data_IF_970529860321
#
_entry.id   IF_970529860321
#
_cell.length_a   1.000
_cell.length_b   1.000
_cell.length_c   1.000
_cell.angle_alpha   90.00
_cell.angle_beta   90.00
_cell.angle_gamma   90.00
#
_symmetry.space_group_name_H-M   'P 1'
#
loop_
_entity.id
_entity.type
_entity.pdbx_description
1 polymer ?
#
# COMPACT_ATOMS: atom_id res chain seq x y z
N UNK A 1 19.40 2.98 10.20
CA UNK A 1 19.07 3.42 8.85
C UNK A 1 20.38 4.52 8.33
N UNK A 2 20.99 4.29 7.23
CA UNK A 2 21.98 5.03 6.50
C UNK A 2 21.50 6.15 5.63
N UNK A 3 22.35 7.53 5.60
CA UNK A 3 22.16 8.31 4.74
C UNK A 3 21.30 8.36 3.51
N UNK A 4 21.78 7.44 2.84
CA UNK A 4 21.20 6.69 1.22
C UNK A 4 20.07 6.45 1.52
N UNK A 5 19.33 5.29 2.60
CA UNK A 5 17.97 4.97 2.90
C UNK A 5 17.04 5.48 3.29
N UNK A 6 17.69 7.19 3.97
CA UNK A 6 16.82 8.52 4.08
C UNK A 6 16.51 9.19 3.21
N UNK A 7 17.52 9.15 2.35
CA UNK A 7 17.37 10.33 0.96
C UNK A 7 16.03 9.07 0.13
N UNK A 8 16.40 8.20 0.16
CA UNK A 8 15.69 7.37 -1.26
C UNK A 8 13.97 7.47 -0.40
N UNK A 9 13.44 7.35 0.96
CA UNK A 9 12.38 7.46 1.61
C UNK A 9 12.09 8.71 1.31
N UNK A 10 12.43 9.97 1.86
CA UNK A 10 11.83 11.34 1.31
C UNK A 10 11.68 11.62 -0.15
N UNK A 11 12.32 10.94 -1.29
CA UNK A 11 11.73 10.85 -2.44
C UNK A 11 10.90 10.16 -2.83
N UNK A 12 10.52 8.67 -1.82
CA UNK A 12 9.57 7.76 -2.05
C UNK A 12 8.22 8.75 -1.74
N UNK A 13 8.31 9.24 -0.72
CA UNK A 13 7.45 10.13 0.31
C UNK A 13 6.86 11.40 -0.60
N UNK A 14 7.88 12.16 -1.32
CA UNK A 14 7.61 12.82 -2.30
C UNK A 14 6.88 12.45 -3.74
N UNK A 15 6.83 11.13 -4.15
CA UNK A 15 6.37 10.72 -5.52
C UNK A 15 5.16 10.35 -4.82
N UNK A 16 4.71 9.41 -3.56
CA UNK A 16 3.31 9.55 -3.31
C UNK A 16 2.93 10.75 -3.20
N UNK A 17 2.66 11.88 -2.28
CA UNK A 17 2.07 13.09 -2.11
C UNK A 17 1.61 13.38 -3.68
N UNK A 18 2.86 13.21 -4.43
CA UNK A 18 2.68 14.35 -6.20
C UNK A 18 1.00 12.87 -6.64
N UNK A 19 1.55 11.76 -6.25
CA UNK A 19 0.64 10.82 -6.86
C UNK A 19 -1.09 11.14 -6.43
N UNK A 20 -1.36 11.34 -4.97
CA UNK A 20 -2.74 11.80 -4.45
C UNK A 20 -2.61 13.32 -4.60
N UNK A 21 -2.26 13.88 -5.10
CA UNK A 21 -2.48 15.18 -5.17
C UNK A 21 -3.32 15.74 -6.45
N UNK A 22 -3.17 14.46 -7.46
CA UNK A 22 -3.55 14.14 -8.70
C UNK A 22 -3.10 14.98 -9.68
N UNK A 23 -1.72 15.38 -9.26
CA UNK A 23 -0.48 16.56 -10.49
C UNK A 23 -1.44 17.61 -11.14
N UNK A 24 -1.41 18.86 -10.51
CA UNK A 24 -0.06 19.46 -10.53
C UNK A 24 -0.02 20.80 -9.27
N UNK A 25 1.20 21.68 -9.44
CA UNK A 25 0.95 22.90 -9.69
C UNK A 25 2.34 23.26 -10.67
N UNK A 26 1.90 22.95 -12.22
CA UNK A 26 2.38 23.04 -12.85
C UNK A 26 4.18 23.31 -13.22
N UNK A 27 4.50 21.95 -13.93
CA UNK A 27 5.86 21.99 -15.10
C UNK A 27 6.94 22.12 -13.93
N UNK A 28 8.43 21.25 -13.79
CA UNK A 28 9.63 21.28 -14.39
C UNK A 28 10.21 20.25 -13.98
N UNK A 29 11.14 19.41 -14.89
CA UNK A 29 11.79 19.62 -15.71
C UNK A 29 11.62 18.35 -16.90
N UNK A 30 11.16 18.88 -18.00
CA UNK A 30 11.25 18.19 -19.41
C UNK A 30 10.21 17.46 -19.95
N UNK A 31 8.76 17.09 -19.40
CA UNK A 31 8.17 16.17 -19.55
C UNK A 31 6.68 17.10 -20.34
N UNK A 32 5.68 16.30 -21.60
CA UNK A 32 5.45 17.38 -22.13
C UNK A 32 3.99 16.37 -21.65
N UNK A 33 2.79 16.95 -20.68
CA UNK A 33 1.90 16.29 -20.31
C UNK A 33 0.75 15.71 -22.22
N UNK A 34 0.10 14.90 -22.45
CA UNK A 34 -1.08 14.70 -23.05
C UNK A 34 -1.78 15.41 -22.50
N UNK A 35 -3.33 15.68 -23.49
CA UNK A 35 -4.22 16.50 -23.01
C UNK A 35 -5.20 15.45 -21.63
N UNK A 36 -4.52 14.09 -21.36
CA UNK A 36 -5.33 13.40 -20.16
C UNK A 36 -4.65 12.87 -19.09
N UNK A 37 -3.42 13.72 -18.64
CA UNK A 37 -2.31 13.77 -17.31
C UNK A 37 -2.33 12.45 -17.56
N UNK A 38 -2.62 11.33 -17.68
CA UNK A 38 -2.51 9.62 -17.75
C UNK A 38 -1.08 8.83 -17.79
N UNK A 39 -0.06 9.68 -18.47
CA UNK A 39 1.63 9.26 -18.84
C UNK A 39 2.11 9.42 -17.29
N UNK A 40 1.97 10.74 -16.75
CA UNK A 40 2.83 11.24 -15.62
C UNK A 40 2.56 9.96 -14.63
N UNK A 41 1.39 9.77 -14.61
CA UNK A 41 0.68 9.05 -13.16
C UNK A 41 1.48 7.83 -13.60
N UNK A 42 1.58 7.40 -14.39
CA UNK A 42 2.33 5.55 -14.69
C UNK A 42 3.41 5.98 -14.69
N UNK A 43 4.17 6.91 -14.42
CA UNK A 43 5.48 6.88 -15.22
C UNK A 43 6.03 7.10 -13.52
N UNK A 44 5.17 8.21 -12.81
CA UNK A 44 5.31 8.13 -11.16
C UNK A 44 5.56 7.10 -10.21
N UNK A 45 4.20 5.92 -10.89
CA UNK A 45 3.69 4.97 -10.27
C UNK A 45 4.98 4.11 -10.46
N UNK A 46 5.69 3.86 -11.46
CA UNK A 46 6.72 3.05 -12.09
C UNK A 46 8.01 2.89 -11.16
N UNK A 47 8.56 4.44 -11.17
CA UNK A 47 9.36 5.06 -10.10
C UNK A 47 9.17 4.49 -8.85
N UNK A 48 8.02 4.70 -8.51
CA UNK A 48 7.73 4.62 -6.71
C UNK A 48 7.87 3.10 -6.57
N UNK A 49 7.35 1.92 -7.74
CA UNK A 49 7.45 0.49 -7.54
C UNK A 49 8.88 0.26 -7.53
N UNK A 50 9.71 0.61 -8.25
CA UNK A 50 11.65 0.60 -8.63
C UNK A 50 11.74 0.78 -6.97
N UNK A 51 11.63 2.11 -6.48
CA UNK A 51 11.95 2.47 -5.37
C UNK A 51 11.38 1.78 -3.83
N UNK A 52 10.70 1.41 -4.19
CA UNK A 52 10.13 0.16 -3.19
C UNK A 52 10.97 -0.93 -3.21
N UNK A 53 10.95 -1.57 -4.51
CA UNK A 53 11.55 -2.92 -4.81
C UNK A 53 13.09 -2.77 -4.52
N UNK A 54 13.92 -1.57 -4.52
CA UNK A 54 14.90 -1.51 -3.52
C UNK A 54 15.59 -1.05 -2.60
N UNK A 55 14.12 -0.76 -2.23
CA UNK A 55 14.16 -0.71 -0.20
C UNK A 55 13.99 -2.16 0.29
N UNK A 56 13.05 -3.16 -0.72
CA UNK A 56 12.84 -4.01 -0.13
C UNK A 56 14.16 -5.21 -0.61
N UNK A 57 15.07 -5.08 -1.46
CA UNK A 57 16.11 -5.78 -1.70
C UNK A 57 17.04 -5.34 -0.62
N UNK A 58 17.32 -3.73 -0.70
CA UNK A 58 18.53 -3.51 0.16
C UNK A 58 18.37 -4.19 1.89
N UNK A 59 16.83 -4.01 2.30
CA UNK A 59 16.34 -4.69 3.46
C UNK A 59 15.20 -5.90 3.61
N UNK A 60 15.94 -6.97 2.94
CA UNK A 60 14.41 -7.93 3.03
C UNK A 60 13.79 -8.38 4.07
N UNK A 61 14.37 -8.77 5.05
CA UNK A 61 13.57 -8.43 6.33
C UNK A 61 12.93 -7.36 7.47
N UNK A 62 13.22 -6.60 6.82
CA UNK A 62 11.88 -5.20 6.76
C UNK A 62 10.64 -5.36 6.27
N UNK A 63 9.89 -5.74 7.14
CA UNK A 63 8.37 -5.82 7.11
C UNK A 63 7.53 -4.69 6.18
N UNK A 64 8.45 -3.47 6.90
CA UNK A 64 7.86 -1.93 6.33
C UNK A 64 7.66 -2.23 5.45
N UNK A 65 8.94 -2.12 5.02
CA UNK A 65 8.77 -1.72 2.58
C UNK A 65 8.46 -2.49 2.65
N UNK A 66 8.45 -4.12 2.26
CA UNK A 66 7.31 -5.22 2.03
C UNK A 66 5.35 -4.51 1.86
N UNK A 67 5.00 -4.14 3.66
CA UNK A 67 3.94 -3.46 3.62
C UNK A 67 3.43 -2.31 2.48
N UNK A 68 4.78 -1.37 2.59
CA UNK A 68 4.48 0.02 1.62
C UNK A 68 4.82 -0.67 0.51
N UNK A 69 4.72 -1.25 -0.02
CA UNK A 69 5.32 -2.26 -1.44
C UNK A 69 3.74 -1.84 -2.08
N UNK A 70 3.10 -2.81 -1.14
CA UNK A 70 1.92 -4.09 -1.14
C UNK A 70 0.79 -2.42 -1.62
N UNK A 71 1.02 -1.68 -0.19
CA UNK A 71 -0.15 -0.29 0.09
C UNK A 71 -0.03 0.47 -1.72
N UNK A 72 1.14 0.21 -1.87
CA UNK A 72 1.47 0.93 -3.25
C UNK A 72 0.85 0.35 -4.45
N UNK A 73 0.83 -0.78 -4.84
CA UNK A 73 0.55 -1.45 -5.55
C UNK A 73 -1.24 -1.79 -5.63
N UNK A 74 -1.88 -1.53 -4.15
CA UNK A 74 -3.33 -1.38 -3.88
C UNK A 74 -3.95 -0.07 -4.60
N UNK A 75 -3.10 0.83 -4.12
CA UNK A 75 -2.99 1.90 -4.36
C UNK A 75 -3.46 1.90 -6.27
N UNK A 76 -2.81 1.50 -6.82
CA UNK A 76 -2.36 1.34 -8.42
C UNK A 76 -3.37 0.37 -8.89
N UNK A 77 -4.53 0.11 -7.71
CA UNK A 77 -4.86 -1.10 -8.30
C UNK A 77 -5.05 -2.46 -8.83
N UNK A 78 -3.44 -2.92 -8.83
CA UNK A 78 -2.82 -4.01 -8.80
C UNK A 78 -3.00 -4.96 -7.92
N UNK A 79 -3.87 -5.67 -7.60
CA UNK A 79 -4.53 -5.98 -6.60
C UNK A 79 -3.70 -7.61 -6.45
N UNK A 80 -3.43 -8.01 -7.43
CA UNK A 80 -2.80 -9.63 -7.14
C UNK A 80 -1.48 -9.19 -6.83
N UNK A 81 -1.06 -8.82 -7.28
CA UNK A 81 0.57 -8.10 -6.22
C UNK A 81 0.90 -7.45 -5.38
N UNK A 82 -0.70 -6.73 -4.70
CA UNK A 82 -0.30 -6.15 -3.55
C UNK A 82 -0.94 -7.31 -2.50
N UNK A 83 -1.87 -8.64 -3.16
CA UNK A 83 -2.44 -9.30 -2.22
C UNK A 83 -1.02 -10.73 -1.94
N UNK A 84 -0.33 -11.15 -3.03
CA UNK A 84 0.69 -11.82 -3.00
C UNK A 84 1.73 -11.10 -1.87
N UNK A 85 1.82 -9.80 -1.77
CA UNK A 85 2.80 -9.30 -0.64
C UNK A 85 2.67 -9.26 0.89
N UNK A 86 1.49 -8.68 0.63
CA UNK A 86 0.56 -8.84 1.56
C UNK A 86 0.64 -10.19 2.75
N UNK A 87 0.79 -11.21 1.71
CA UNK A 87 0.43 -12.44 2.09
C UNK A 87 2.29 -13.04 2.76
N UNK A 88 3.01 -12.30 2.19
CA UNK A 88 4.37 -12.84 2.77
C UNK A 88 4.90 -12.16 4.01
N UNK A 89 3.89 -10.75 4.19
CA UNK A 89 4.45 -10.00 5.89
C UNK A 89 3.04 -10.55 6.71
N UNK A 90 1.93 -11.26 6.26
CA UNK A 90 1.15 -11.70 7.38
C UNK A 90 2.60 -13.26 7.69
N UNK A 91 2.82 -13.75 6.96
CA UNK A 91 3.39 -15.31 7.06
C UNK A 91 4.47 -14.84 7.80
N UNK A 92 5.14 -13.71 7.88
CA UNK A 92 6.19 -13.50 8.70
C UNK A 92 6.42 -13.08 10.34
N UNK A 93 4.85 -12.87 10.53
CA UNK A 93 3.92 -12.83 11.50
C UNK A 93 4.82 -11.52 12.45
N UNK A 94 5.41 -10.34 11.78
CA UNK A 94 5.78 -9.18 12.59
C UNK A 94 4.88 -8.10 12.63
N UNK A 95 5.36 -6.97 13.18
CA UNK A 95 4.86 -5.70 13.39
C UNK A 95 3.34 -6.17 12.22
N UNK A 96 3.60 -5.62 11.20
CA UNK A 96 2.93 -5.41 9.79
C UNK A 96 1.58 -6.49 9.72
N UNK A 97 1.30 -7.96 10.36
CA UNK A 97 0.80 -8.62 10.19
C UNK A 97 -0.23 -7.99 10.27
N UNK A 98 -1.05 -7.30 11.74
CA UNK A 98 -2.63 -6.69 11.95
C UNK A 98 -3.15 -5.79 10.61
N UNK A 99 -1.75 -4.96 10.39
CA UNK A 99 -2.33 -4.12 9.44
C UNK A 99 -2.46 -4.67 8.00
N UNK A 100 -1.50 -5.33 7.49
CA UNK A 100 -1.63 -6.46 6.80
C UNK A 100 -3.40 -7.62 6.44
N UNK A 101 -3.53 -8.18 7.49
CA UNK A 101 -4.59 -8.79 7.18
C UNK A 101 -6.05 -7.25 6.93
N UNK A 102 -5.97 -6.54 7.56
CA UNK A 102 -6.75 -5.50 7.28
C UNK A 102 -6.75 -5.19 6.07
N UNK A 103 -5.51 -4.64 5.37
CA UNK A 103 -5.26 -4.62 3.92
C UNK A 103 -5.88 -5.69 3.31
N UNK A 104 -5.74 -6.67 2.85
CA UNK A 104 -6.01 -8.04 2.65
C UNK A 104 -7.50 -8.07 2.74
N UNK A 105 -8.57 -7.86 3.68
CA UNK A 105 -9.90 -8.11 3.64
C UNK A 105 -10.44 -7.07 2.83
N UNK A 106 -9.81 -5.28 2.94
CA UNK A 106 -10.08 -4.37 2.13
C UNK A 106 -10.11 -5.03 0.62
N UNK A 107 -8.78 -5.52 0.13
CA UNK A 107 -8.50 -5.55 -1.41
C UNK A 107 -9.84 -6.76 -1.93
N UNK A 108 -10.12 -7.86 -0.93
CA UNK A 108 -11.28 -8.61 -1.22
C UNK A 108 -12.53 -8.75 -1.54
N UNK A 109 -12.75 -7.37 -0.47
CA UNK A 109 -14.11 -6.80 -0.74
C UNK A 109 -13.98 -5.70 -2.34
N UNK A 110 -12.97 -4.93 -2.51
CA UNK A 110 -13.09 -4.60 -3.45
C UNK A 110 -13.21 -4.96 -4.69
N UNK A 111 -12.83 -6.59 -4.97
CA UNK A 111 -12.79 -7.34 -6.52
C UNK A 111 -13.86 -8.56 -5.48
N UNK A 112 -15.01 -8.19 -4.31
CA UNK A 112 -16.03 -8.86 -4.94
C UNK A 112 -16.16 -10.23 -4.16
N UNK A 113 -14.83 -10.63 -3.15
CA UNK A 113 -14.19 -11.91 -2.68
C UNK A 113 -15.42 -11.67 -1.38
N UNK A 114 -16.38 -11.36 -0.88
CA UNK A 114 -17.06 -10.91 0.13
C UNK A 114 -16.93 -12.28 1.18
N UNK A 115 -16.61 -13.05 1.17
CA UNK A 115 -16.82 -14.33 1.95
C UNK A 115 -15.29 -14.44 2.33
N UNK A 116 -14.43 -14.07 1.68
CA UNK A 116 -13.11 -14.58 1.85
C UNK A 116 -12.46 -13.21 2.68
N UNK A 117 -13.25 -11.80 2.08
CA UNK A 117 -13.22 -10.92 2.63
C UNK A 117 -13.32 -10.48 3.97
N UNK A 118 -14.57 -11.54 4.60
CA UNK A 118 -15.36 -11.61 6.35
C UNK A 118 -14.05 -11.73 6.56
N UNK A 119 -13.86 -13.02 5.95
CA UNK A 119 -13.11 -14.23 7.01
C UNK A 119 -11.43 -13.56 7.32
N UNK A 120 -11.36 -12.78 6.48
CA UNK A 120 -9.93 -11.86 6.85
C UNK A 120 -10.08 -10.80 7.78
N UNK A 121 -11.86 -10.08 7.70
CA UNK A 121 -11.49 -9.17 8.70
C UNK A 121 -12.01 -9.76 10.10
N UNK A 122 -12.74 -10.86 9.95
CA UNK A 122 -12.80 -11.19 11.51
C UNK A 122 -11.33 -11.45 12.05
N UNK A 123 -10.46 -12.50 11.30
CA UNK A 123 -9.17 -12.41 11.83
C UNK A 123 -8.41 -11.61 12.44
N UNK A 124 -8.71 -10.13 11.69
CA UNK A 124 -7.86 -8.98 11.96
C UNK A 124 -8.20 -8.43 13.02
N UNK A 125 -9.43 -8.61 13.33
CA UNK A 125 -10.16 -8.52 14.58
C UNK A 125 -9.72 -9.00 15.69
N UNK A 126 -9.81 -9.80 15.73
CA UNK A 126 -9.11 -11.05 16.67
C UNK A 126 -7.96 -11.07 16.88
N UNK A 127 -6.70 -10.33 16.00
CA UNK A 127 -5.40 -10.23 15.99
C UNK A 127 -5.35 -8.97 16.58
N UNK A 128 -6.08 -7.65 16.47
CA UNK A 128 -6.31 -6.45 16.91
C UNK A 128 -6.62 -6.64 18.39
N UNK A 129 -7.65 -6.96 18.26
CA UNK A 129 -7.67 -7.26 19.81
C UNK A 129 -6.85 -7.48 20.81
N UNK A 130 -5.98 -8.95 20.17
CA UNK A 130 -5.18 -9.28 20.86
C UNK A 130 -3.50 -8.29 21.32
N UNK A 131 -3.65 -7.71 20.14
CA UNK A 131 -2.08 -6.85 20.45
C UNK A 131 -2.65 -5.57 20.95
N UNK A 132 -4.11 -5.61 21.57
CA UNK A 132 -4.33 -3.97 22.18
C UNK A 132 -4.47 -2.91 21.17
N UNK A 133 -5.60 -3.03 20.12
CA UNK A 133 -5.62 -2.22 19.35
C UNK A 133 -6.89 -1.71 19.10
N UNK A 134 -7.50 -0.54 19.42
CA UNK A 134 -9.15 -0.44 18.99
C UNK A 134 -9.60 -0.92 17.92
N UNK A 135 -10.19 -1.77 17.83
CA UNK A 135 -11.40 -1.82 16.56
C UNK A 135 -12.54 -0.88 16.56
N UNK A 136 -12.62 -0.01 16.11
CA UNK A 136 -14.28 0.87 16.30
C UNK A 136 -15.05 0.28 15.14
N UNK A 137 -14.65 -0.70 14.40
CA UNK A 137 -15.41 -0.97 13.02
C UNK A 137 -16.18 -2.27 12.92
N UNK A 138 -17.53 -2.45 13.03
CA UNK A 138 -18.05 -4.50 12.86
C UNK A 138 -18.04 -4.95 11.34
N UNK A 139 -17.98 -4.35 10.74
CA UNK A 139 -17.96 -5.27 9.14
C UNK A 139 -17.24 -4.52 8.37
N UNK A 140 -16.22 -5.53 7.50
CA UNK A 140 -15.34 -4.73 6.47
C UNK A 140 -15.72 -4.05 5.74
N UNK A 141 -16.88 -3.81 5.21
CA UNK A 141 -18.38 -2.67 4.50
C UNK A 141 -17.48 -1.60 4.96
N UNK A 142 -17.48 -1.06 6.82
CA UNK A 142 -17.70 -0.16 7.25
C UNK A 142 -16.11 0.39 7.15
N UNK A 143 -15.48 0.25 6.59
CA UNK A 143 -13.81 0.40 6.23
C UNK A 143 -13.81 1.43 5.13
N UNK A 144 -15.01 1.58 4.38
CA UNK A 144 -15.13 1.99 2.88
C UNK A 144 -15.73 3.31 3.26
N UNK A 145 -15.35 4.56 2.13
CA UNK A 145 -15.72 5.81 2.59
C UNK A 145 -16.69 5.66 1.50
N UNK A 146 -17.92 5.20 1.14
CA UNK A 146 -18.86 5.20 -0.17
C UNK A 146 -19.90 4.00 -0.10
N UNK A 147 -19.93 3.29 0.93
CA UNK A 147 -20.98 2.23 0.84
C UNK A 147 -22.27 2.50 1.73
#
# INVERSE_FOLDING_TARGET
MNSSDSKLLKKVSQLERKLESGISETEREGYVPNKYGTYDSLLLRNKLFEMYSELVNKHPSEEYFQYLQASSYWRAKSYAEALKIYDQVILANGLYRVASLKMQSCILFEIEEFEVAEEKYELYKQEARAAGENVWREKVSDLYPGS
#
